data_IF_391247964982
#
_entry.id   IF_391247964982
#
_cell.length_a   1.000
_cell.length_b   1.000
_cell.length_c   1.000
_cell.angle_alpha   90.00
_cell.angle_beta   90.00
_cell.angle_gamma   90.00
#
_symmetry.space_group_name_H-M   'P 1'
#
loop_
_entity.id
_entity.type
_entity.pdbx_description
1 polymer ?
#
# COMPACT_ATOMS: atom_id res chain seq x y z
N UNK A 1 87.87 -32.33 -13.53
CA UNK A 1 87.32 -30.55 -13.34
C UNK A 1 86.20 -30.49 -12.92
N UNK A 2 85.68 -29.74 -12.16
CA UNK A 2 84.54 -29.19 -11.73
C UNK A 2 82.86 -28.93 -12.93
N UNK A 3 82.11 -28.76 -12.69
CA UNK A 3 81.29 -28.35 -11.45
C UNK A 3 80.17 -29.53 -11.20
N UNK A 4 79.61 -30.09 -10.02
CA UNK A 4 78.97 -29.53 -8.83
C UNK A 4 77.54 -29.01 -9.28
N UNK A 5 76.77 -29.12 -9.16
CA UNK A 5 74.53 -29.06 -8.81
C UNK A 5 75.02 -27.54 -7.86
N UNK A 6 74.21 -26.85 -8.71
CA UNK A 6 73.77 -25.63 -8.16
C UNK A 6 72.00 -25.78 -8.50
N UNK A 7 71.50 -26.15 -7.70
CA UNK A 7 69.54 -25.88 -7.41
C UNK A 7 69.58 -24.70 -7.02
N UNK A 8 68.46 -24.30 -7.93
CA UNK A 8 67.60 -22.85 -7.24
C UNK A 8 66.07 -23.23 -7.59
N UNK A 9 65.49 -24.35 -7.06
CA UNK A 9 63.87 -24.62 -7.44
C UNK A 9 62.95 -23.16 -6.30
N UNK A 10 62.60 -23.01 -6.78
CA UNK A 10 61.77 -21.67 -6.63
C UNK A 10 60.92 -21.33 -5.22
N UNK A 11 61.54 -20.33 -4.78
CA UNK A 11 61.24 -20.13 -3.45
C UNK A 11 59.90 -18.63 -3.23
N UNK A 12 60.67 -17.40 -4.20
CA UNK A 12 59.87 -16.43 -3.88
C UNK A 12 58.60 -15.95 -4.31
N UNK A 13 58.04 -17.24 -5.64
CA UNK A 13 56.38 -16.57 -5.86
C UNK A 13 54.98 -17.20 -4.68
N UNK A 14 55.81 -18.45 -3.83
CA UNK A 14 54.82 -18.98 -3.00
C UNK A 14 54.59 -17.68 -1.80
N UNK A 15 55.78 -17.14 -1.24
CA UNK A 15 55.02 -16.41 -0.11
C UNK A 15 54.52 -15.02 -0.55
N UNK A 16 54.78 -14.60 -1.74
CA UNK A 16 53.91 -13.39 -2.11
C UNK A 16 52.46 -13.84 -2.38
N UNK A 17 51.98 -14.98 -2.77
CA UNK A 17 50.50 -15.40 -3.34
C UNK A 17 49.98 -16.15 -1.94
N UNK A 18 50.76 -16.36 -0.99
CA UNK A 18 50.07 -16.66 0.26
C UNK A 18 50.18 -15.33 0.89
N UNK A 19 50.67 -14.40 1.22
CA UNK A 19 50.54 -13.19 1.91
C UNK A 19 49.50 -12.22 1.31
N UNK A 20 49.75 -12.13 -0.11
CA UNK A 20 48.51 -11.47 -1.33
C UNK A 20 47.18 -12.02 -0.11
N UNK A 21 46.92 -13.91 -0.39
CA UNK A 21 45.86 -14.39 0.12
C UNK A 21 44.95 -14.01 1.34
N UNK A 22 46.00 -14.05 2.33
CA UNK A 22 45.88 -13.50 4.00
C UNK A 22 45.91 -12.38 4.10
N UNK A 23 45.65 -10.94 3.40
CA UNK A 23 45.67 -9.65 2.95
C UNK A 23 44.31 -9.88 2.53
N UNK A 24 43.77 -10.07 1.81
CA UNK A 24 42.55 -10.87 1.42
C UNK A 24 41.56 -11.19 2.11
N UNK A 25 41.29 -11.96 2.96
CA UNK A 25 41.11 -12.66 3.78
C UNK A 25 40.94 -11.80 5.13
N UNK A 26 41.77 -11.16 5.13
CA UNK A 26 41.42 -10.09 6.78
C UNK A 26 40.60 -8.60 6.18
N UNK A 27 40.83 -8.44 4.24
CA UNK A 27 40.18 -7.37 4.15
C UNK A 27 38.52 -8.10 3.99
N UNK A 28 38.65 -9.00 3.39
CA UNK A 28 37.22 -9.42 3.18
C UNK A 28 36.32 -9.30 4.56
N UNK A 29 36.98 -9.99 5.85
CA UNK A 29 36.16 -10.23 6.85
C UNK A 29 35.90 -8.78 7.64
N UNK A 30 36.83 -8.08 7.50
CA UNK A 30 36.47 -6.51 8.14
C UNK A 30 35.64 -6.03 7.10
N UNK A 31 35.68 -6.06 5.82
CA UNK A 31 34.78 -5.11 5.31
C UNK A 31 33.19 -6.21 4.75
N UNK A 32 33.15 -7.18 5.47
CA UNK A 32 31.82 -8.23 5.80
C UNK A 32 31.27 -7.50 7.54
N UNK A 33 32.14 -7.37 7.79
CA UNK A 33 32.13 -6.89 9.47
C UNK A 33 31.56 -5.27 9.80
N UNK A 34 32.45 -4.36 8.78
CA UNK A 34 31.89 -2.67 8.61
C UNK A 34 30.09 -3.16 8.13
N UNK A 35 30.19 -3.99 6.64
CA UNK A 35 28.77 -3.73 6.08
C UNK A 35 27.88 -4.46 6.72
N UNK A 36 27.91 -5.52 7.86
CA UNK A 36 26.86 -5.82 8.62
C UNK A 36 26.55 -4.70 10.19
N UNK A 37 27.83 -3.80 10.86
CA UNK A 37 27.29 -2.54 11.24
C UNK A 37 26.71 -1.62 10.66
N UNK A 38 27.32 -0.83 9.27
CA UNK A 38 26.32 -0.49 8.75
C UNK A 38 24.86 -0.77 8.54
N UNK A 39 24.86 -1.85 8.12
CA UNK A 39 23.30 -2.04 8.26
C UNK A 39 22.54 -2.52 9.26
N UNK A 40 23.37 -2.68 10.46
CA UNK A 40 22.53 -2.46 12.18
C UNK A 40 22.33 -0.78 11.86
N UNK A 41 23.15 0.00 12.39
CA UNK A 41 23.23 1.32 12.10
C UNK A 41 21.80 1.86 11.20
N UNK A 42 22.10 1.52 10.56
CA UNK A 42 21.07 2.31 8.99
C UNK A 42 19.64 1.73 9.68
N UNK A 43 19.46 0.21 10.26
CA UNK A 43 17.94 -0.41 10.92
C UNK A 43 17.71 0.56 12.18
N UNK A 44 18.96 1.27 12.92
CA UNK A 44 18.29 2.16 14.10
C UNK A 44 18.27 3.19 13.59
N UNK A 45 18.84 3.68 12.91
CA UNK A 45 18.34 5.10 12.44
C UNK A 45 16.65 4.84 12.08
N UNK A 46 16.29 4.27 11.03
CA UNK A 46 15.50 3.97 10.57
C UNK A 46 13.75 3.25 11.36
N UNK A 47 14.64 2.50 12.37
CA UNK A 47 13.37 1.98 13.15
C UNK A 47 13.00 3.56 14.61
N UNK A 48 14.32 4.13 14.70
CA UNK A 48 14.32 5.89 15.78
C UNK A 48 13.77 7.01 14.80
N UNK A 49 13.66 7.19 13.42
CA UNK A 49 13.05 7.91 12.34
C UNK A 49 11.56 7.70 12.34
N UNK A 50 10.83 6.68 13.15
CA UNK A 50 9.60 6.21 12.85
C UNK A 50 9.13 5.74 11.62
N UNK A 51 9.60 4.95 10.86
CA UNK A 51 9.93 4.15 9.60
C UNK A 51 8.54 3.53 9.69
N UNK A 52 8.20 2.67 10.98
CA UNK A 52 6.94 2.19 11.40
C UNK A 52 5.55 3.26 11.99
N UNK A 53 5.59 4.52 12.25
CA UNK A 53 5.16 5.60 12.90
C UNK A 53 4.86 6.50 11.59
N UNK A 54 4.69 5.89 10.14
CA UNK A 54 4.33 7.01 9.28
C UNK A 54 2.96 7.19 9.51
N UNK A 55 2.20 7.87 9.87
CA UNK A 55 1.13 8.44 10.27
C UNK A 55 0.92 9.41 8.89
N UNK A 56 1.16 9.08 7.62
CA UNK A 56 1.59 9.90 6.69
C UNK A 56 -0.07 10.27 6.37
N UNK A 57 -1.07 11.06 6.94
CA UNK A 57 -2.36 11.65 6.59
C UNK A 57 -1.77 11.93 5.11
N UNK A 58 -1.39 11.40 3.97
CA UNK A 58 -1.66 11.69 2.38
C UNK A 58 -2.76 12.65 2.67
N UNK A 59 -2.61 14.07 1.94
CA UNK A 59 -3.48 15.08 1.92
C UNK A 59 -3.81 14.96 0.65
N UNK A 60 -5.32 13.72 1.41
CA UNK A 60 -6.38 13.63 -0.37
C UNK A 60 -7.89 14.58 -0.03
N UNK A 61 -7.64 15.52 0.11
CA UNK A 61 -8.51 16.33 0.04
C UNK A 61 -9.74 15.61 -0.82
N UNK A 62 -11.06 15.51 -1.12
CA UNK A 62 -11.73 15.20 -1.76
C UNK A 62 -12.50 16.51 -2.92
N UNK A 63 -11.61 16.16 -3.76
CA UNK A 63 -11.50 17.56 -4.81
C UNK A 63 -10.93 17.13 -6.24
N UNK A 64 -11.29 17.21 -7.68
CA UNK A 64 -10.77 17.06 -8.66
C UNK A 64 -9.19 17.00 -8.65
N UNK A 65 -8.43 17.74 -7.61
CA UNK A 65 -6.87 18.12 -8.09
C UNK A 65 -5.98 16.66 -7.33
N UNK A 66 -7.01 15.93 -6.60
CA UNK A 66 -6.72 14.76 -6.29
C UNK A 66 -7.43 13.45 -6.47
N UNK A 67 -7.80 13.70 -7.89
CA UNK A 67 -8.47 12.68 -8.82
C UNK A 67 -9.62 12.40 -8.25
N UNK A 68 -10.40 12.77 -7.24
CA UNK A 68 -11.88 12.28 -6.84
C UNK A 68 -12.83 12.71 -8.10
N UNK A 69 -13.69 11.82 -8.33
CA UNK A 69 -14.93 11.46 -9.25
C UNK A 69 -15.82 11.29 -8.72
N UNK A 70 -17.27 11.62 -9.12
CA UNK A 70 -18.35 10.42 -9.02
C UNK A 70 -18.37 9.40 -9.67
N UNK A 71 -18.75 8.26 -9.06
CA UNK A 71 -18.97 7.22 -9.90
C UNK A 71 -20.19 6.72 -10.23
N UNK A 72 -21.01 6.89 -9.19
CA UNK A 72 -22.41 6.59 -8.90
C UNK A 72 -22.98 6.75 -7.76
N UNK A 73 -24.51 7.09 -7.77
CA UNK A 73 -25.10 7.73 -6.21
C UNK A 73 -26.53 7.05 -6.59
N UNK A 74 -26.85 5.62 -6.60
CA UNK A 74 -28.01 4.80 -6.67
C UNK A 74 -28.16 3.78 -5.40
N UNK A 75 -27.03 3.53 -5.10
CA UNK A 75 -27.19 2.19 -4.42
C UNK A 75 -27.87 2.47 -3.13
N UNK A 76 -28.37 1.72 -2.76
CA UNK A 76 -29.02 1.57 -0.96
C UNK A 76 -28.77 0.75 -0.22
N UNK A 77 -28.15 0.51 0.80
CA UNK A 77 -27.73 -0.09 1.73
C UNK A 77 -28.76 -0.53 2.73
N UNK A 78 -28.86 -1.69 3.12
CA UNK A 78 -29.71 -2.65 4.20
C UNK A 78 -28.70 -3.30 5.09
N UNK A 79 -29.90 -4.07 6.42
CA UNK A 79 -29.17 -4.57 7.16
C UNK A 79 -28.72 -6.16 6.79
N UNK A 80 -28.90 -6.93 5.56
CA UNK A 80 -28.40 -7.63 4.69
C UNK A 80 -27.63 -7.12 3.66
N UNK A 81 -27.43 -6.63 3.40
CA UNK A 81 -26.35 -6.00 2.07
C UNK A 81 -27.34 -4.98 1.32
N UNK A 82 -26.59 -4.54 0.41
CA UNK A 82 -27.31 -3.86 -0.97
C UNK A 82 -28.78 -4.54 -1.61
N UNK A 83 -29.70 -3.59 -1.30
CA UNK A 83 -31.02 -3.56 -1.84
C UNK A 83 -31.02 -3.72 -3.17
N UNK A 84 -32.02 -4.91 -3.34
CA UNK A 84 -31.98 -5.50 -4.73
C UNK A 84 -32.72 -4.05 -5.70
N UNK A 85 -31.66 -3.73 -6.75
CA UNK A 85 -32.29 -3.61 -8.14
C UNK A 85 -31.76 -1.61 -7.84
N UNK A 86 -31.38 -1.62 -6.47
CA UNK A 86 -31.00 -0.01 -5.96
C UNK A 86 -29.57 0.51 -7.09
N UNK A 87 -28.91 -0.47 -7.07
CA UNK A 87 -27.67 0.02 -7.18
C UNK A 87 -27.56 -0.21 -8.90
N UNK A 88 -26.98 0.94 -9.79
CA UNK A 88 -26.80 1.19 -11.00
C UNK A 88 -26.13 -0.63 -11.74
N UNK A 89 -26.21 -0.30 -12.86
CA UNK A 89 -25.26 -1.20 -14.16
C UNK A 89 -23.93 -0.77 -13.37
N UNK A 90 -23.92 0.44 -13.86
CA UNK A 90 -22.30 1.28 -13.96
C UNK A 90 -21.25 0.38 -12.32
N UNK A 91 -21.85 0.88 -11.50
CA UNK A 91 -21.61 0.69 -9.94
C UNK A 91 -21.41 -0.97 -9.77
N UNK A 92 -22.60 -1.93 -10.03
CA UNK A 92 -22.37 -3.12 -9.67
C UNK A 92 -21.38 -4.19 -10.76
N UNK A 93 -21.21 -3.49 -11.59
CA UNK A 93 -19.69 -4.14 -12.66
C UNK A 93 -18.77 -3.17 -12.55
N UNK A 94 -18.43 -2.44 -11.54
CA UNK A 94 -17.15 -2.69 -10.96
C UNK A 94 -16.61 -3.64 -10.58
N UNK A 95 -17.13 -4.23 -10.20
CA UNK A 95 -16.03 -5.96 -9.38
C UNK A 95 -17.21 -7.03 -10.16
N UNK A 96 -16.41 -8.25 -9.69
CA UNK A 96 -18.16 -9.82 -10.10
C UNK A 96 -18.96 -9.06 -9.38
N UNK A 97 -20.24 -9.83 -10.14
CA UNK A 97 -21.59 -10.07 -9.04
C UNK A 97 -21.04 -10.13 -7.94
N UNK A 98 -20.82 -11.84 -7.39
CA UNK A 98 -20.47 -12.33 -5.94
C UNK A 98 -19.16 -11.23 -4.99
N UNK A 99 -18.71 -10.65 -6.07
CA UNK A 99 -17.90 -9.78 -5.04
C UNK A 99 -18.75 -8.39 -4.68
N UNK A 100 -19.73 -7.74 -5.76
CA UNK A 100 -20.24 -6.63 -5.64
C UNK A 100 -21.39 -6.99 -4.29
N UNK A 101 -21.87 -8.51 -4.41
CA UNK A 101 -22.89 -8.70 -3.43
C UNK A 101 -22.13 -8.90 -2.11
N UNK A 102 -20.96 -9.27 -2.03
CA UNK A 102 -19.98 -9.58 -0.50
C UNK A 102 -19.53 -8.23 -0.11
N UNK A 103 -19.26 -7.09 -1.05
CA UNK A 103 -18.69 -5.68 -0.70
C UNK A 103 -20.01 -5.53 0.35
N UNK A 104 -21.49 -5.48 -0.45
CA UNK A 104 -22.73 -4.98 0.31
C UNK A 104 -22.70 -5.29 1.71
N UNK A 105 -22.39 -6.88 1.73
CA UNK A 105 -22.50 -7.51 3.42
C UNK A 105 -21.61 -7.25 4.25
N UNK A 106 -20.70 -6.87 3.59
CA UNK A 106 -19.41 -6.32 4.64
C UNK A 106 -19.74 -5.15 5.14
N UNK A 107 -20.14 -3.65 4.00
CA UNK A 107 -20.69 -2.47 4.98
C UNK A 107 -21.83 -2.37 5.23
N UNK A 108 -22.38 -3.25 5.23
CA UNK A 108 -24.15 -3.69 6.06
C UNK A 108 -23.26 -4.00 7.19
N UNK A 109 -22.70 -5.20 7.41
CA UNK A 109 -21.92 -5.37 9.04
C UNK A 109 -21.24 -4.39 9.48
N UNK A 110 -20.28 -3.67 8.90
CA UNK A 110 -19.93 -2.59 9.49
C UNK A 110 -20.46 -1.24 10.07
N UNK A 111 -21.80 -1.02 8.99
CA UNK A 111 -22.61 0.16 9.60
C UNK A 111 -23.51 -0.27 10.06
N UNK A 112 -23.62 -1.32 10.33
CA UNK A 112 -24.33 -1.96 11.41
C UNK A 112 -25.27 -1.03 12.54
N UNK A 113 -24.57 -0.22 13.66
CA UNK A 113 -25.02 0.45 14.94
C UNK A 113 -25.83 1.58 13.27
N UNK A 114 -25.13 2.57 12.35
CA UNK A 114 -25.58 3.24 12.18
C UNK A 114 -26.98 2.87 11.04
N UNK A 115 -27.08 1.32 10.73
CA UNK A 115 -28.35 1.18 9.84
C UNK A 115 -29.40 1.07 11.10
N UNK A 116 -28.87 0.73 12.42
CA UNK A 116 -30.30 0.93 13.63
C UNK A 116 -30.81 2.31 13.13
N UNK A 117 -30.52 3.34 13.52
CA UNK A 117 -30.47 4.86 12.93
C UNK A 117 -31.44 4.78 12.05
N UNK A 118 -31.13 4.85 10.67
CA UNK A 118 -31.85 4.75 9.26
C UNK A 118 -31.15 3.75 8.42
N UNK A 119 -32.18 2.92 8.14
CA UNK A 119 -32.55 2.24 7.08
C UNK A 119 -33.55 1.99 5.93
N UNK A 120 -33.14 2.47 4.52
CA UNK A 120 -31.76 1.76 4.47
C UNK A 120 -30.70 3.75 4.36
N UNK A 121 -29.45 3.33 3.77
CA UNK A 121 -28.55 4.03 3.84
C UNK A 121 -28.32 4.32 2.76
N UNK A 122 -27.79 5.32 1.87
CA UNK A 122 -28.02 6.00 0.88
C UNK A 122 -26.47 6.04 0.30
N UNK A 123 -26.44 5.44 -0.39
CA UNK A 123 -24.77 4.79 -0.48
C UNK A 123 -23.78 5.97 -1.77
N UNK A 124 -23.37 7.19 -2.14
CA UNK A 124 -22.55 7.43 -2.56
C UNK A 124 -21.06 6.78 -3.59
N UNK A 125 -21.27 6.43 -4.62
CA UNK A 125 -19.73 5.46 -4.89
C UNK A 125 -19.11 6.77 -5.65
N UNK A 126 -17.98 6.96 -4.95
CA UNK A 126 -16.43 7.73 -5.64
C UNK A 126 -15.65 6.68 -6.21
N UNK A 127 -14.89 7.87 -7.27
CA UNK A 127 -13.88 6.73 -7.53
C UNK A 127 -12.72 8.11 -7.41
N UNK A 128 -11.40 7.14 -6.78
CA UNK A 128 -10.22 8.44 -6.71
C UNK A 128 -9.12 7.86 -7.47
N UNK A 129 -8.11 8.16 -8.41
CA UNK A 129 -7.81 7.59 -9.33
C UNK A 129 -8.31 7.56 -10.74
N UNK A 130 -8.19 6.22 -10.95
CA UNK A 130 -8.94 5.53 -12.69
C UNK A 130 -8.41 6.50 -13.47
N UNK A 131 -7.35 7.44 -13.21
CA UNK A 131 -7.12 8.34 -14.57
C UNK A 131 -5.55 8.00 -15.29
N UNK A 132 -5.25 8.23 -16.49
CA UNK A 132 -3.86 7.60 -17.29
C UNK A 132 -3.04 8.24 -16.64
N UNK A 133 -2.71 9.60 -15.61
CA UNK A 133 -1.46 10.02 -14.70
C UNK A 133 -1.23 9.47 -13.54
N UNK A 134 -2.31 8.35 -12.89
CA UNK A 134 -1.76 7.92 -11.74
C UNK A 134 -1.67 6.40 -11.81
N UNK A 135 -2.30 5.80 -12.77
CA UNK A 135 -2.15 4.39 -12.88
C UNK A 135 -3.01 3.30 -11.69
N UNK A 136 -3.39 4.10 -11.16
CA UNK A 136 -4.20 3.61 -10.01
C UNK A 136 -5.65 3.62 -9.90
N UNK A 137 -6.42 3.20 -9.46
CA UNK A 137 -7.84 2.93 -9.01
C UNK A 137 -8.50 2.77 -7.60
N UNK A 138 -9.17 3.37 -7.00
CA UNK A 138 -10.04 3.01 -6.24
C UNK A 138 -11.52 3.57 -6.15
N UNK A 139 -12.42 2.80 -5.48
CA UNK A 139 -13.54 3.24 -5.03
C UNK A 139 -13.74 3.71 -3.44
N UNK A 140 -14.55 4.67 -3.62
CA UNK A 140 -15.20 4.87 -2.58
C UNK A 140 -16.42 4.87 -2.05
N UNK A 141 -16.60 4.33 -1.07
CA UNK A 141 -18.38 4.78 -0.65
C UNK A 141 -18.38 5.74 0.35
N UNK A 142 -19.35 6.35 0.23
CA UNK A 142 -19.27 7.35 1.09
C UNK A 142 -21.05 7.14 1.76
N UNK A 143 -21.46 6.79 2.99
CA UNK A 143 -22.97 6.73 3.09
C UNK A 143 -23.68 7.74 4.14
N UNK A 144 -24.96 8.34 3.19
CA UNK A 144 -25.85 8.86 4.08
C UNK A 144 -27.13 8.43 4.26
N UNK A 145 -27.76 9.05 5.70
CA UNK A 145 -29.00 8.66 6.70
C UNK A 145 -29.92 9.34 5.80
N UNK A 146 -30.21 10.39 4.96
CA UNK A 146 -31.58 10.49 4.77
C UNK A 146 -31.53 10.93 3.01
N UNK A 147 -30.31 11.17 2.65
CA UNK A 147 -30.19 10.86 0.87
C UNK A 147 -28.37 11.04 0.40
N UNK A 148 -28.24 10.93 -0.68
CA UNK A 148 -26.66 10.60 -1.33
C UNK A 148 -25.85 11.95 -0.97
N UNK A 149 -24.84 11.48 -0.38
CA UNK A 149 -23.89 12.50 0.01
C UNK A 149 -23.44 13.12 -1.32
N UNK A 150 -22.82 13.97 -1.20
CA UNK A 150 -21.92 14.73 -2.39
C UNK A 150 -20.18 13.83 -2.82
N UNK A 151 -20.34 13.63 -3.73
CA UNK A 151 -18.66 12.94 -3.97
C UNK A 151 -17.69 13.82 -3.51
N UNK A 152 -17.96 15.23 -4.42
CA UNK A 152 -17.08 16.54 -3.86
C UNK A 152 -17.57 17.55 -3.14
N UNK A 153 -17.46 17.76 -1.61
CA UNK A 153 -18.34 18.40 -1.36
C UNK A 153 -17.91 20.22 -1.53
N UNK A 154 -19.17 20.98 -2.18
CA UNK A 154 -18.29 22.17 -2.27
C UNK A 154 -18.79 23.15 -1.62
N UNK A 155 -19.59 22.75 -0.35
CA UNK A 155 -20.12 23.86 0.75
C UNK A 155 -19.30 23.51 2.38
N UNK A 156 -18.45 22.91 1.89
CA UNK A 156 -17.55 22.87 3.32
C UNK A 156 -17.96 21.02 3.54
N UNK A 157 -18.02 20.72 5.18
CA UNK A 157 -18.03 19.35 4.66
C UNK A 157 -19.53 19.03 5.33
N UNK A 158 -20.31 18.11 4.93
CA UNK A 158 -21.52 17.11 5.05
C UNK A 158 -21.29 16.07 5.77
N UNK A 159 -22.42 15.97 6.67
CA UNK A 159 -22.66 14.49 7.72
C UNK A 159 -22.88 13.32 6.80
N UNK A 160 -22.04 12.19 6.97
CA UNK A 160 -22.06 11.14 6.77
C UNK A 160 -22.08 9.58 7.86
N UNK A 161 -22.96 8.44 7.73
CA UNK A 161 -23.14 7.81 8.16
C UNK A 161 -21.66 6.67 8.61
N UNK A 162 -21.07 6.87 6.93
CA UNK A 162 -19.50 6.09 7.39
C UNK A 162 -18.73 6.38 5.86
N UNK A 163 -17.94 6.23 5.79
CA UNK A 163 -16.71 6.38 4.52
C UNK A 163 -16.07 5.15 4.40
N UNK A 164 -15.79 3.99 3.45
CA UNK A 164 -15.17 2.83 3.02
C UNK A 164 -14.22 3.03 1.33
N UNK A 165 -13.55 2.32 1.79
CA UNK A 165 -12.84 2.08 0.61
C UNK A 165 -12.81 0.99 -0.02
N UNK A 166 -12.99 0.74 -1.13
CA UNK A 166 -12.37 -1.03 -1.82
C UNK A 166 -11.20 -0.58 -2.76
N UNK A 167 -10.09 -1.15 -2.49
CA UNK A 167 -9.15 -1.62 -3.62
C UNK A 167 -9.12 -2.74 -4.19
N UNK A 168 -8.31 -3.06 -4.94
CA UNK A 168 -7.99 -4.24 -5.46
C UNK A 168 -6.49 -4.13 -5.56
N UNK A 169 -5.64 -5.74 -5.12
CA UNK A 169 -4.60 -6.08 -5.70
C UNK A 169 -4.02 -6.59 -6.86
#
# INVERSE_FOLDING_TARGET
>A
ALPSTIGVSGKSGDHGRKQLSAFGRIVSNLSAGALILLSLLTLIVLITEGMFDRLVMSNNGQSLDYFWAGYGETCELASTGWVPQSCSALEANATTPDAWASVGHILAAQWSLELQEASPLYITTCIVGGHTAVGWGVLIFIAGYDAYPACIPTTGGQPIAGIAMLETT
#
